data_IF_241413478638
#
_entry.id   IF_241413478638
#
_cell.length_a   1.000
_cell.length_b   1.000
_cell.length_c   1.000
_cell.angle_alpha   90.00
_cell.angle_beta   90.00
_cell.angle_gamma   90.00
#
_symmetry.space_group_name_H-M   'P 1'
#
loop_
_entity.id
_entity.type
_entity.pdbx_description
1 polymer ?
#
# COMPACT_ATOMS: atom_id res chain seq x y z
N UNK A 1 -0.91 -14.60 25.94
CA UNK A 1 -2.29 -15.16 26.92
C UNK A 1 -3.08 -13.40 26.12
N UNK A 2 -2.68 -12.63 27.07
CA UNK A 2 -3.72 -11.21 26.89
C UNK A 2 -3.46 -10.34 25.80
N UNK A 3 -2.25 -10.48 24.69
CA UNK A 3 -2.33 -9.96 23.57
C UNK A 3 -3.34 -10.80 23.17
N UNK A 4 -3.59 -12.21 22.95
CA UNK A 4 -4.46 -13.15 22.38
C UNK A 4 -6.14 -12.20 22.52
N UNK A 5 -6.33 -12.29 23.73
CA UNK A 5 -7.29 -11.88 24.20
C UNK A 5 -7.82 -10.24 23.95
N UNK A 6 -6.95 -9.67 23.92
CA UNK A 6 -7.40 -8.34 23.06
C UNK A 6 -7.40 -8.30 21.54
N UNK A 7 -6.75 -8.96 20.73
CA UNK A 7 -7.09 -9.78 19.85
C UNK A 7 -8.45 -10.22 19.25
N UNK A 8 -8.88 -11.15 20.53
CA UNK A 8 -10.33 -11.56 20.12
C UNK A 8 -11.66 -10.17 20.80
N UNK A 9 -11.04 -9.57 21.29
CA UNK A 9 -11.84 -8.55 21.70
C UNK A 9 -12.37 -7.84 20.21
N UNK A 10 -10.89 -7.30 20.00
CA UNK A 10 -10.94 -6.62 18.62
C UNK A 10 -11.91 -7.33 17.66
N UNK A 11 -11.67 -8.81 17.66
CA UNK A 11 -12.40 -9.66 16.47
C UNK A 11 -14.14 -9.78 16.51
N UNK A 12 -14.40 -9.45 17.81
CA UNK A 12 -15.85 -9.89 18.43
C UNK A 12 -16.71 -8.94 18.28
N UNK A 13 -16.06 -7.80 17.69
CA UNK A 13 -17.05 -6.27 17.85
C UNK A 13 -17.16 -6.02 16.48
N UNK A 14 -18.65 -6.67 15.95
CA UNK A 14 -18.84 -6.35 14.94
C UNK A 14 -19.22 -4.42 14.66
N UNK A 15 -19.07 -4.46 13.37
CA UNK A 15 -19.18 -2.56 12.91
C UNK A 15 -20.41 -2.36 13.49
N UNK A 16 -21.62 -3.28 12.74
CA UNK A 16 -23.13 -2.73 12.23
C UNK A 16 -23.77 -2.82 13.71
N UNK A 17 -22.98 -3.04 14.91
CA UNK A 17 -24.18 -2.91 16.08
C UNK A 17 -22.69 -2.19 16.98
N UNK A 18 -21.88 -0.94 16.39
CA UNK A 18 -21.07 -0.10 17.70
C UNK A 18 -22.34 0.28 18.71
N UNK A 19 -22.16 0.27 19.69
CA UNK A 19 -22.71 0.45 20.86
C UNK A 19 -22.18 1.46 21.82
N UNK A 20 -22.02 2.57 22.56
CA UNK A 20 -20.42 3.21 23.19
C UNK A 20 -19.89 2.17 23.98
N UNK A 21 -20.59 1.28 24.83
CA UNK A 21 -19.79 0.06 25.58
C UNK A 21 -18.76 -0.73 24.76
N UNK A 22 -19.37 -1.13 23.34
CA UNK A 22 -18.52 -2.08 22.54
C UNK A 22 -17.15 -0.92 22.07
N UNK A 23 -17.86 0.12 21.92
CA UNK A 23 -16.34 0.85 20.96
C UNK A 23 -15.47 1.35 21.93
N UNK A 24 -15.95 1.32 23.68
CA UNK A 24 -14.83 1.75 24.66
C UNK A 24 -14.56 0.53 24.90
N UNK A 25 -14.83 -0.78 24.98
CA UNK A 25 -13.99 -1.91 24.65
C UNK A 25 -13.33 -2.13 23.64
N UNK A 26 -13.24 -1.50 22.23
CA UNK A 26 -12.57 -1.23 21.24
C UNK A 26 -11.44 -0.90 21.58
N UNK A 27 -11.66 0.15 21.69
CA UNK A 27 -10.36 1.65 22.35
C UNK A 27 -9.69 0.78 23.27
N UNK A 28 -10.36 0.08 24.49
CA UNK A 28 -9.36 0.11 25.74
C UNK A 28 -8.67 -1.42 25.25
N UNK A 29 -8.95 -2.72 24.03
CA UNK A 29 -8.17 -3.39 23.62
C UNK A 29 -7.09 -2.84 22.84
N UNK A 30 -7.06 -1.72 21.54
CA UNK A 30 -6.16 -1.27 20.85
C UNK A 30 -5.55 -0.44 21.32
N UNK A 31 -5.68 0.26 22.53
CA UNK A 31 -5.01 0.94 23.62
C UNK A 31 -4.37 0.15 24.25
N UNK A 32 -4.54 -1.00 24.58
CA UNK A 32 -3.72 -2.28 25.66
C UNK A 32 -3.09 -2.91 24.24
N UNK A 33 -2.75 -3.09 22.85
CA UNK A 33 -2.31 -3.68 22.12
C UNK A 33 -0.90 -2.87 21.79
N UNK A 34 -1.02 -1.19 22.01
CA UNK A 34 -0.29 0.02 21.56
C UNK A 34 0.66 -0.04 22.65
N UNK A 35 0.13 -0.28 23.70
CA UNK A 35 0.77 -0.44 25.31
C UNK A 35 2.10 -1.71 24.90
N UNK A 36 1.29 -3.00 24.72
CA UNK A 36 2.03 -4.37 24.91
C UNK A 36 3.09 -4.24 23.70
N UNK A 37 2.80 -3.74 22.92
CA UNK A 37 3.99 -3.07 21.38
C UNK A 37 4.77 -2.59 22.08
N UNK A 38 4.70 -1.25 22.94
CA UNK A 38 6.08 -0.18 23.78
C UNK A 38 6.59 -1.18 24.70
N UNK A 39 5.61 -2.41 25.54
CA UNK A 39 6.35 -3.09 26.58
C UNK A 39 7.56 -4.18 25.60
N UNK A 40 6.63 -4.78 24.69
CA UNK A 40 7.53 -5.69 24.27
C UNK A 40 8.92 -5.48 23.18
N UNK A 41 8.70 -4.11 22.83
CA UNK A 41 9.77 -3.45 21.85
C UNK A 41 11.17 -2.71 22.95
N UNK A 42 10.56 -2.70 24.70
CA UNK A 42 11.58 -2.33 25.70
C UNK A 42 12.12 -3.03 26.17
N UNK A 43 11.66 -4.23 25.95
CA UNK A 43 12.39 -5.38 26.75
C UNK A 43 12.52 -6.64 25.21
N UNK A 44 12.74 -6.10 24.11
CA UNK A 44 13.53 -7.04 22.58
C UNK A 44 12.52 -8.26 22.23
N UNK A 45 11.47 -8.16 22.29
CA UNK A 45 10.33 -9.55 22.35
C UNK A 45 9.85 -9.01 21.06
N UNK A 46 10.56 -9.37 19.84
CA UNK A 46 10.03 -9.19 18.66
C UNK A 46 8.93 -9.86 17.89
N UNK A 47 8.12 -11.19 18.62
CA UNK A 47 7.73 -12.02 18.34
C UNK A 47 6.23 -11.12 18.90
N UNK A 48 5.68 -10.44 19.94
CA UNK A 48 4.35 -10.04 20.27
C UNK A 48 4.17 -8.65 19.25
N UNK A 49 5.07 -7.65 18.94
CA UNK A 49 4.72 -6.93 17.65
C UNK A 49 4.45 -7.22 16.37
N UNK A 50 4.95 -8.66 16.14
CA UNK A 50 4.26 -9.46 14.90
C UNK A 50 3.37 -9.64 14.80
N UNK A 51 2.65 -10.81 16.17
CA UNK A 51 1.68 -11.25 16.51
C UNK A 51 0.21 -9.93 16.63
N UNK A 52 0.74 -8.83 17.24
CA UNK A 52 -0.21 -7.34 16.97
C UNK A 52 -0.53 -7.58 16.00
N UNK A 53 0.71 -7.23 14.68
CA UNK A 53 0.37 -6.73 13.39
C UNK A 53 0.15 -7.61 12.52
N UNK A 54 0.06 -9.06 12.69
CA UNK A 54 -0.45 -9.84 12.03
C UNK A 54 -2.12 -9.89 12.53
N UNK A 55 -2.13 -9.58 13.58
CA UNK A 55 -3.99 -9.35 13.81
C UNK A 55 -4.72 -8.69 13.48
N UNK A 56 -4.22 -7.33 13.58
CA UNK A 56 -4.51 -5.93 13.35
C UNK A 56 -4.85 -5.69 11.69
N UNK A 57 -3.96 -6.76 10.94
CA UNK A 57 -4.22 -6.52 9.61
C UNK A 57 -5.83 -7.23 8.86
N UNK A 58 -5.85 -8.34 9.87
CA UNK A 58 -6.96 -9.18 9.07
C UNK A 58 -8.37 -8.31 8.76
N UNK A 59 -8.78 -6.90 9.78
CA UNK A 59 -9.68 -6.29 9.56
C UNK A 59 -9.62 -5.45 8.32
N UNK A 60 -9.03 -4.44 7.99
CA UNK A 60 -8.64 -3.87 7.36
C UNK A 60 -8.40 -4.34 5.88
N UNK A 61 -7.87 -5.35 5.79
CA UNK A 61 -7.50 -6.56 4.70
C UNK A 61 -9.40 -6.82 4.79
N UNK A 62 -9.52 -6.87 5.56
CA UNK A 62 -11.35 -7.40 4.87
C UNK A 62 -12.15 -6.74 3.66
N UNK A 63 -11.47 -5.76 3.74
CA UNK A 63 -11.88 -4.30 2.68
C UNK A 63 -12.37 -5.23 0.99
N UNK A 64 -11.22 -5.96 0.77
CA UNK A 64 -10.93 -6.63 -0.56
C UNK A 64 -12.50 -7.93 -0.52
N UNK A 65 -13.23 -8.25 0.67
CA UNK A 65 -14.05 -9.02 0.06
C UNK A 65 -15.27 -8.36 0.23
N UNK A 66 -15.47 -6.53 0.35
CA UNK A 66 -16.81 -6.34 -0.06
C UNK A 66 -17.53 -5.97 -1.21
N UNK A 67 -18.28 -6.43 -1.46
CA UNK A 67 -18.69 -6.49 -2.43
C UNK A 67 -20.29 -5.88 -2.87
N UNK A 68 -20.62 -4.91 -3.60
CA UNK A 68 -21.69 -3.92 -4.04
C UNK A 68 -21.57 -2.45 -3.51
N UNK A 69 -20.34 -2.40 -2.97
CA UNK A 69 -20.29 -0.67 -2.04
C UNK A 69 -18.62 -0.34 -2.60
N UNK A 70 -18.41 0.66 -2.78
CA UNK A 70 -16.98 1.45 -3.46
C UNK A 70 -16.43 1.32 -2.39
N UNK A 71 -14.90 0.19 -2.21
CA UNK A 71 -14.35 0.18 -0.98
C UNK A 71 -13.89 1.22 -0.17
N UNK A 72 -13.27 2.58 -0.79
CA UNK A 72 -13.05 3.95 -0.25
C UNK A 72 -14.51 4.47 0.63
N UNK A 73 -15.81 4.18 0.52
CA UNK A 73 -17.08 4.19 0.94
C UNK A 73 -17.25 3.32 2.04
N UNK A 74 -16.87 2.53 1.59
CA UNK A 74 -16.94 0.79 2.83
C UNK A 74 -16.06 0.96 3.92
N UNK A 75 -14.44 1.11 3.55
CA UNK A 75 -13.88 1.88 4.61
C UNK A 75 -14.45 3.38 5.45
N UNK A 76 -14.64 3.88 4.72
CA UNK A 76 -15.18 5.17 5.39
C UNK A 76 -16.28 5.13 6.46
N UNK A 77 -17.00 3.69 6.16
CA UNK A 77 -18.46 3.61 7.13
C UNK A 77 -17.99 2.81 8.23
N UNK A 78 -17.07 2.30 8.12
CA UNK A 78 -16.92 1.15 8.98
C UNK A 78 -15.66 1.64 10.04
N UNK A 79 -16.40 2.43 11.70
CA UNK A 79 -15.24 2.93 12.48
C UNK A 79 -14.79 2.06 13.07
N UNK A 80 -14.76 0.58 13.05
CA UNK A 80 -13.72 -0.26 13.85
C UNK A 80 -12.29 -0.67 12.71
N UNK A 81 -12.66 -0.55 11.26
CA UNK A 81 -11.97 -0.65 9.96
C UNK A 81 -10.88 0.60 10.41
N UNK A 82 -11.29 2.09 10.59
CA UNK A 82 -10.82 3.02 10.40
C UNK A 82 -9.86 3.15 11.84
N UNK A 83 -10.49 2.78 12.92
CA UNK A 83 -9.49 3.10 14.33
C UNK A 83 -8.46 1.56 14.46
N UNK A 84 -8.70 0.55 14.02
CA UNK A 84 -7.66 -0.86 13.68
C UNK A 84 -6.53 -0.24 12.54
N UNK A 85 -6.96 0.13 11.69
CA UNK A 85 -5.86 0.51 10.43
C UNK A 85 -4.69 1.90 11.03
N UNK A 86 -5.49 3.00 11.90
CA UNK A 86 -4.71 3.95 12.50
C UNK A 86 -4.11 3.30 13.73
N UNK A 87 -4.32 2.35 14.42
CA UNK A 87 -3.61 1.54 15.23
C UNK A 87 -2.89 0.75 15.05
N UNK A 88 -2.59 -0.04 13.55
CA UNK A 88 -1.58 -1.09 12.88
C UNK A 88 -0.57 0.12 12.54
N UNK A 89 -0.97 1.06 11.65
CA UNK A 89 -0.08 2.28 11.02
C UNK A 89 0.54 3.03 12.35
N UNK A 90 0.45 3.24 13.33
CA UNK A 90 1.13 3.76 14.41
C UNK A 90 2.01 2.83 15.04
N UNK A 91 1.47 1.39 15.24
CA UNK A 91 2.98 0.65 15.48
C UNK A 91 3.72 0.29 14.84
N UNK A 92 3.21 0.13 13.56
CA UNK A 92 4.28 0.12 11.99
C UNK A 92 5.50 1.27 12.30
N UNK A 93 4.82 2.18 12.24
CA UNK A 93 5.75 3.66 12.21
C UNK A 93 6.52 3.83 13.50
N UNK A 94 5.91 3.21 14.71
CA UNK A 94 7.17 3.50 15.85
C UNK A 94 7.57 2.55 16.70
N UNK A 95 7.33 1.31 16.22
CA UNK A 95 7.88 -0.10 16.34
C UNK A 95 8.40 -0.98 15.37
N UNK A 96 8.83 -0.11 14.41
CA UNK A 96 8.78 -0.76 13.40
C UNK A 96 10.67 -1.06 13.16
N UNK A 97 10.83 -1.03 14.59
CA UNK A 97 12.48 -2.09 14.17
C UNK A 97 12.28 -3.15 15.11
N UNK A 98 11.03 -3.64 15.59
CA UNK A 98 10.59 -4.69 16.57
C UNK A 98 9.88 -5.80 15.45
N UNK A 99 9.73 -5.54 13.96
CA UNK A 99 8.78 -6.12 12.73
C UNK A 99 9.88 -6.96 12.24
N UNK A 100 9.55 -8.51 12.01
CA UNK A 100 9.58 -9.14 11.42
C UNK A 100 9.18 -9.73 9.83
N UNK A 101 8.12 -10.95 10.39
CA UNK A 101 7.32 -11.40 9.76
C UNK A 101 6.28 -10.22 9.70
N UNK A 102 5.79 -9.64 10.18
CA UNK A 102 4.88 -8.11 10.61
C UNK A 102 4.60 -7.27 9.52
N UNK A 103 6.07 -7.24 8.82
CA UNK A 103 6.48 -6.17 7.18
C UNK A 103 5.64 -6.96 6.14
N UNK A 104 5.52 -8.34 6.27
CA UNK A 104 4.57 -8.91 5.24
C UNK A 104 3.74 -8.34 5.05
N UNK A 105 2.88 -8.23 6.44
CA UNK A 105 1.15 -8.10 6.67
C UNK A 105 0.95 -6.35 6.43
N UNK A 106 1.95 -5.57 6.99
CA UNK A 106 1.82 -4.20 6.51
C UNK A 106 2.29 -3.94 5.01
N UNK A 107 2.74 -4.51 4.28
CA UNK A 107 2.89 -4.46 2.77
C UNK A 107 2.33 -4.95 2.22
N UNK A 108 1.61 -5.96 2.82
CA UNK A 108 0.30 -6.79 1.76
C UNK A 108 -1.11 -6.05 1.81
N UNK A 109 -1.09 -5.03 3.05
CA UNK A 109 -1.93 -4.13 3.50
C UNK A 109 -1.87 -2.92 2.73
N UNK A 110 -0.65 -2.47 2.30
CA UNK A 110 -0.53 -1.18 1.28
C UNK A 110 -0.83 -1.84 -0.03
N UNK A 111 -0.49 -3.06 -0.16
CA UNK A 111 -0.64 -3.30 -1.48
C UNK A 111 -2.27 -3.37 -1.98
N UNK A 112 -3.03 -4.19 -0.77
CA UNK A 112 -4.31 -4.08 -0.81
C UNK A 112 -5.03 -2.68 -0.88
N UNK A 113 -4.51 -1.92 -0.33
CA UNK A 113 -5.21 -0.36 -0.80
C UNK A 113 -4.92 0.38 -2.07
N UNK A 114 -3.74 -0.07 -2.26
CA UNK A 114 -3.44 0.10 -4.00
C UNK A 114 -4.18 -0.78 -4.78
N UNK A 115 -4.53 -1.44 -5.03
CA UNK A 115 -5.70 -2.67 -5.76
C UNK A 115 -6.65 -2.01 -6.00
N UNK A 116 -7.37 -1.45 -4.59
CA UNK A 116 -8.44 -0.72 -4.35
C UNK A 116 -8.18 0.49 -4.64
N UNK A 117 -7.36 1.30 -4.66
CA UNK A 117 -6.85 2.96 -5.28
C UNK A 117 -7.44 3.85 -4.15
N UNK A 118 -7.27 3.21 -2.57
CA UNK A 118 -7.73 3.99 -1.55
C UNK A 118 -6.17 4.75 -0.79
N UNK A 119 -4.84 4.43 -1.54
CA UNK A 119 -4.06 4.70 -1.39
C UNK A 119 -4.13 6.48 -1.35
N UNK A 120 -3.55 7.25 -0.48
CA UNK A 120 -3.77 8.84 -0.60
C UNK A 120 -2.57 9.29 -1.36
N UNK A 121 -2.93 10.92 -1.57
CA UNK A 121 -1.67 11.31 -2.60
C UNK A 121 -0.51 11.84 -1.81
N UNK A 122 -0.74 11.83 -0.79
CA UNK A 122 0.62 11.87 0.01
C UNK A 122 1.95 11.02 0.16
N UNK A 123 1.10 9.75 -0.13
CA UNK A 123 1.98 8.28 -0.80
C UNK A 123 2.75 8.49 -1.69
N UNK A 124 1.68 8.72 -2.58
CA UNK A 124 1.96 8.89 -3.75
C UNK A 124 3.42 10.10 -3.84
N UNK A 125 3.14 11.21 -3.46
CA UNK A 125 3.90 12.59 -3.14
C UNK A 125 5.38 11.64 -2.58
N UNK A 126 5.55 11.01 -2.02
CA UNK A 126 6.61 10.40 -0.99
C UNK A 126 7.30 9.97 -1.83
N UNK A 127 6.65 8.93 -2.54
CA UNK A 127 7.72 7.87 -3.65
C UNK A 127 8.22 8.55 -4.59
N UNK A 128 7.41 9.94 -5.39
CA UNK A 128 8.00 10.67 -6.05
C UNK A 128 9.15 11.08 -6.27
N UNK A 129 9.86 11.33 -4.35
CA UNK A 129 10.89 11.83 -3.87
C UNK A 129 11.10 13.57 -3.76
N UNK A 130 11.72 13.50 -2.95
CA UNK A 130 12.20 15.23 -2.92
C UNK A 130 13.39 15.43 -3.39
N UNK A 131 13.94 14.85 -4.75
CA UNK A 131 15.27 15.00 -5.20
C UNK A 131 16.26 14.10 -4.98
N UNK A 132 16.09 13.20 -3.96
CA UNK A 132 17.10 11.97 -3.53
C UNK A 132 16.74 11.09 -3.54
N UNK A 133 15.67 10.58 -3.76
CA UNK A 133 15.38 9.26 -3.70
C UNK A 133 13.88 8.04 -5.14
N UNK A 134 13.46 9.74 -5.99
CA UNK A 134 12.77 9.29 -6.48
C UNK A 134 12.99 9.23 -8.36
N UNK A 135 11.64 8.45 -8.73
CA UNK A 135 12.27 7.91 -10.41
C UNK A 135 11.31 9.22 -11.11
N UNK A 136 10.62 10.19 -10.23
CA UNK A 136 10.24 11.69 -10.98
C UNK A 136 11.07 13.07 -10.86
N UNK A 137 12.36 13.05 -11.57
CA UNK A 137 12.65 14.58 -11.18
C UNK A 137 12.91 15.29 -12.72
N UNK A 138 11.42 15.92 -12.52
CA UNK A 138 11.03 17.29 -12.96
C UNK A 138 10.88 18.44 -12.18
N UNK A 139 11.57 18.97 -11.74
CA UNK A 139 11.21 20.01 -10.78
C UNK A 139 9.68 20.86 -11.21
N UNK A 140 8.62 20.80 -10.51
CA UNK A 140 7.62 22.08 -11.16
C UNK A 140 5.92 21.58 -11.75
N UNK A 141 6.07 20.21 -12.05
CA UNK A 141 4.74 19.37 -12.31
C UNK A 141 4.25 18.52 -10.66
N UNK A 142 2.74 18.78 -10.47
CA UNK A 142 2.25 18.27 -9.62
C UNK A 142 2.50 16.61 -9.79
N UNK A 143 2.72 15.74 -9.43
CA UNK A 143 3.13 14.52 -9.81
C UNK A 143 1.83 13.73 -9.42
N UNK A 144 1.32 13.43 -10.80
CA UNK A 144 -0.22 12.65 -11.31
C UNK A 144 0.19 11.59 -9.88
N UNK A 145 -1.26 11.69 -9.24
CA UNK A 145 -1.81 10.85 -8.27
C UNK A 145 -1.72 8.84 -8.95
N UNK A 146 -1.45 8.13 -8.34
CA UNK A 146 -1.43 7.05 -8.85
C UNK A 146 -2.27 6.38 -9.45
N UNK A 147 -3.34 6.94 -9.30
CA UNK A 147 -4.69 6.90 -9.99
C UNK A 147 -4.41 7.37 -11.31
N UNK A 148 -3.97 8.41 -11.55
CA UNK A 148 -3.76 9.35 -13.04
C UNK A 148 -2.34 8.33 -13.72
N UNK A 149 -1.46 7.61 -13.10
CA UNK A 149 -0.47 7.16 -13.61
C UNK A 149 -0.70 5.33 -13.98
N UNK A 150 -1.85 5.07 -13.35
CA UNK A 150 -2.70 3.81 -13.99
C UNK A 150 -3.62 3.93 -15.07
N UNK A 151 -4.12 5.61 -15.20
CA UNK A 151 -5.06 5.43 -16.37
C UNK A 151 -4.22 5.87 -18.01
N UNK A 152 -2.83 6.40 -16.93
CA UNK A 152 -2.07 6.70 -18.18
C UNK A 152 -1.36 5.19 -18.75
N UNK A 153 -0.89 4.45 -18.01
CA UNK A 153 -0.66 2.94 -18.17
C UNK A 153 -1.70 2.07 -18.66
N UNK A 154 -2.99 2.35 -18.58
CA UNK A 154 -4.05 1.39 -19.01
C UNK A 154 -4.64 1.92 -20.23
N UNK A 155 -3.97 3.34 -20.65
CA UNK A 155 -4.69 4.12 -22.17
C UNK A 155 -3.14 3.54 -22.84
N UNK A 156 -1.93 3.36 -22.69
CA UNK A 156 -0.94 2.72 -23.24
C UNK A 156 -1.44 1.05 -23.53
N UNK A 157 -1.74 0.40 -22.89
CA UNK A 157 -2.18 -1.17 -23.26
C UNK A 157 -3.09 -1.51 -24.18
N UNK A 158 -3.90 -0.03 -24.88
CA UNK A 158 -4.98 -0.31 -25.83
C UNK A 158 -4.62 0.09 -27.05
N UNK A 159 -3.76 -0.42 -27.98
CA UNK A 159 -3.50 0.23 -29.53
C UNK A 159 -3.33 1.18 -29.75
N UNK A 160 -2.00 0.82 -30.16
CA UNK A 160 -1.50 2.46 -31.16
C UNK A 160 -1.22 3.40 -31.19
N UNK A 161 0.26 3.82 -31.97
CA UNK A 161 0.16 5.34 -31.58
C UNK A 161 -0.33 6.15 -32.73
N UNK A 162 -1.27 6.89 -32.11
CA UNK A 162 -2.14 7.34 -32.92
C UNK A 162 -2.08 9.06 -32.52
N UNK A 163 -0.98 10.33 -32.88
CA UNK A 163 -0.79 11.08 -32.98
C UNK A 163 -1.89 12.38 -32.27
N UNK A 164 -2.72 11.69 -33.45
CA UNK A 164 -4.09 12.32 -33.25
C UNK A 164 -5.41 12.10 -31.56
N UNK A 165 -4.74 10.93 -31.13
CA UNK A 165 -5.04 11.02 -29.41
C UNK A 165 -5.01 11.91 -28.33
N UNK A 166 -3.28 12.69 -28.63
CA UNK A 166 -2.73 13.45 -27.82
C UNK A 166 -3.44 14.72 -27.81
N UNK A 167 -3.69 15.23 -29.54
CA UNK A 167 -4.50 16.61 -30.05
C UNK A 167 -6.22 16.11 -29.39
N UNK A 168 -6.78 14.68 -29.61
CA UNK A 168 -7.96 14.88 -28.67
C UNK A 168 -7.74 15.22 -27.11
N UNK A 169 -6.69 14.87 -26.25
CA UNK A 169 -6.84 15.06 -24.83
C UNK A 169 -6.07 16.52 -24.97
N UNK A 170 -5.53 17.32 -25.95
CA UNK A 170 -5.36 18.85 -25.63
C UNK A 170 -6.76 19.01 -25.93
N UNK A 171 -7.82 18.76 -26.59
CA UNK A 171 -8.37 19.65 -26.92
C UNK A 171 -9.82 19.20 -25.93
N UNK A 172 -9.84 18.06 -25.55
CA UNK A 172 -10.82 17.20 -24.33
C UNK A 172 -10.52 18.49 -22.63
N UNK A 173 -10.78 19.81 -22.85
CA UNK A 173 -11.64 20.18 -21.52
C UNK A 173 -12.46 19.22 -21.36
N UNK A 174 -12.61 19.31 -19.89
CA UNK A 174 -13.00 18.02 -18.81
C UNK A 174 -14.24 17.78 -19.65
N UNK A 175 -14.67 16.68 -20.74
CA UNK A 175 -15.97 16.88 -20.93
C UNK A 175 -15.88 15.22 -20.82
N UNK A 176 -16.30 14.94 -19.99
CA UNK A 176 -17.24 13.19 -20.00
C UNK A 176 -16.05 12.29 -19.62
N UNK A 177 -15.53 12.20 -18.57
CA UNK A 177 -14.84 11.08 -18.21
C UNK A 177 -16.74 10.12 -18.01
N UNK A 178 -16.07 8.64 -18.14
CA UNK A 178 -17.01 7.65 -17.41
C UNK A 178 -16.60 7.60 -16.39
N UNK A 179 -16.21 8.05 -15.47
CA UNK A 179 -15.69 7.73 -14.15
C UNK A 179 -16.06 9.15 -13.79
N UNK A 180 -16.90 10.53 -13.82
CA UNK A 180 -17.20 11.48 -13.65
C UNK A 180 -18.90 10.95 -13.29
N UNK A 181 -18.96 9.71 -14.14
CA UNK A 181 -20.78 9.58 -14.31
C UNK A 181 -20.36 8.59 -12.71
N UNK A 182 -19.67 8.11 -12.38
CA UNK A 182 -19.46 7.44 -10.84
C UNK A 182 -19.42 8.24 -9.52
N UNK A 183 -18.82 9.50 -9.66
CA UNK A 183 -18.47 10.05 -8.76
C UNK A 183 -20.11 10.98 -8.86
N UNK A 184 -20.86 11.27 -9.77
CA UNK A 184 -21.84 11.87 -9.78
C UNK A 184 -23.11 10.93 -9.27
N UNK A 185 -22.81 9.51 -9.60
CA UNK A 185 -23.90 8.69 -9.01
C UNK A 185 -24.64 8.15 -7.82
N UNK A 186 -22.86 9.00 -6.98
CA UNK A 186 -22.75 8.79 -5.21
C UNK A 186 -23.83 9.81 -4.77
N UNK A 187 -24.51 8.96 -3.59
CA UNK A 187 -24.92 10.01 -2.52
C UNK A 187 -23.91 10.91 -1.60
N UNK A 188 -24.28 11.96 -1.65
CA UNK A 188 -23.87 12.75 -0.72
C UNK A 188 -22.87 12.39 0.62
N UNK A 189 -23.97 11.27 1.40
CA UNK A 189 -23.24 10.58 2.02
C UNK A 189 -22.14 9.36 1.59
N UNK A 190 -22.16 9.27 0.75
CA UNK A 190 -21.15 8.55 0.16
C UNK A 190 -19.96 8.99 -0.06
N UNK A 191 -19.92 10.71 -0.43
CA UNK A 191 -19.25 11.12 -0.84
C UNK A 191 -18.30 11.85 0.67
N UNK A 192 -18.68 12.06 1.48
CA UNK A 192 -18.27 11.94 2.78
C UNK A 192 -18.09 11.42 3.42
N UNK A 193 -18.27 9.88 3.25
CA UNK A 193 -17.53 8.82 3.61
C UNK A 193 -16.05 8.64 3.10
N UNK A 194 -16.20 8.32 1.76
CA UNK A 194 -15.03 8.52 1.14
C UNK A 194 -13.93 9.71 1.14
N UNK A 195 -14.51 10.73 1.90
CA UNK A 195 -13.76 11.63 2.33
C UNK A 195 -12.93 11.58 3.59
N UNK A 196 -13.82 10.87 4.60
CA UNK A 196 -13.13 10.60 5.71
C UNK A 196 -12.34 8.71 5.90
N UNK A 197 -12.47 8.10 4.73
CA UNK A 197 -11.62 7.05 4.12
C UNK A 197 -10.40 7.98 3.99
N UNK A 198 -10.00 8.73 3.25
CA UNK A 198 -8.63 9.75 2.55
C UNK A 198 -8.17 10.47 3.76
N UNK A 199 -8.84 11.32 4.30
CA UNK A 199 -8.56 11.86 5.71
C UNK A 199 -8.05 10.43 6.71
N UNK A 200 -8.29 9.52 7.00
CA UNK A 200 -7.99 8.51 7.92
C UNK A 200 -6.54 8.08 7.39
N UNK A 201 -6.64 7.50 6.26
CA UNK A 201 -5.10 6.32 5.52
C UNK A 201 -4.20 8.06 5.22
N UNK A 202 -4.39 9.14 4.99
CA UNK A 202 -3.30 10.37 5.22
C UNK A 202 -2.84 10.24 6.48
N UNK A 203 -3.43 10.43 7.46
CA UNK A 203 -2.96 10.41 8.84
C UNK A 203 -2.48 8.69 9.19
N UNK A 204 -2.34 8.28 8.66
CA UNK A 204 -1.40 6.84 8.95
C UNK A 204 -0.44 6.73 8.24
N UNK A 205 0.34 7.81 7.68
CA UNK A 205 1.60 7.72 7.02
C UNK A 205 2.25 6.38 6.77
N UNK A 206 1.75 5.97 6.10
CA UNK A 206 2.47 4.65 6.00
C UNK A 206 3.82 4.85 4.57
N UNK A 207 3.56 5.79 4.33
CA UNK A 207 5.23 6.53 3.70
C UNK A 207 6.20 6.34 4.14
N UNK A 208 6.17 6.93 5.60
CA UNK A 208 7.00 7.11 6.14
C UNK A 208 7.67 5.86 6.57
N UNK A 209 7.18 4.69 6.50
CA UNK A 209 7.76 3.25 6.95
C UNK A 209 8.88 3.48 5.64
N UNK A 210 8.71 3.89 4.59
CA UNK A 210 9.87 3.86 3.28
C UNK A 210 10.83 5.12 3.50
N UNK A 211 10.15 6.22 3.84
CA UNK A 211 11.10 7.28 3.40
C UNK A 211 12.31 7.43 4.59
N UNK A 212 11.54 6.77 5.86
CA UNK A 212 11.80 7.02 6.69
C UNK A 212 12.89 5.80 7.14
N UNK A 213 13.11 4.84 6.58
CA UNK A 213 13.81 3.61 6.29
C UNK A 213 14.94 3.73 7.01
N UNK A 214 16.00 4.92 6.64
CA UNK A 214 17.19 4.91 7.39
C UNK A 214 17.27 4.97 8.56
N UNK A 215 15.99 4.49 9.36
CA UNK A 215 16.77 4.85 11.03
C UNK A 215 15.81 3.68 11.15
N UNK A 216 15.33 2.10 10.71
CA UNK A 216 15.10 1.11 11.06
C UNK A 216 16.20 0.89 11.36
N UNK A 217 16.61 -0.26 12.29
CA UNK A 217 17.55 -1.41 12.59
C UNK A 217 17.35 -2.56 11.41
N UNK A 218 19.03 -2.82 11.24
CA UNK A 218 19.71 -3.39 10.09
C UNK A 218 19.01 -4.97 9.91
N UNK A 219 18.39 -5.57 11.30
CA UNK A 219 17.85 -7.22 11.00
C UNK A 219 16.37 -6.77 10.01
N UNK A 220 15.17 -5.54 10.80
CA UNK A 220 14.13 -5.51 10.49
C UNK A 220 13.85 -4.92 8.94
N UNK A 221 15.24 -3.87 8.92
CA UNK A 221 15.07 -3.29 7.14
C UNK A 221 15.01 -4.77 6.39
N UNK A 222 15.84 -5.55 6.51
CA UNK A 222 16.52 -7.06 5.98
C UNK A 222 14.72 -7.64 5.59
N UNK A 223 13.91 -7.72 6.33
CA UNK A 223 12.33 -8.28 7.12
C UNK A 223 11.95 -7.41 5.72
N UNK A 224 12.19 -6.24 5.90
CA UNK A 224 11.02 -5.06 5.09
C UNK A 224 11.05 -5.09 3.55
N UNK A 225 12.84 -5.26 3.64
CA UNK A 225 13.05 -5.42 2.48
C UNK A 225 12.45 -7.21 1.15
N UNK A 226 12.46 -7.90 2.26
CA UNK A 226 11.93 -9.43 1.85
C UNK A 226 10.40 -9.40 1.88
N UNK A 227 9.54 -8.61 2.64
CA UNK A 227 8.24 -8.08 2.53
C UNK A 227 7.88 -7.30 1.08
N UNK A 228 8.76 -6.75 0.70
CA UNK A 228 8.57 -5.70 -0.52
C UNK A 228 8.74 -6.75 -1.88
N UNK A 229 9.66 -7.05 -1.65
CA UNK A 229 9.69 -8.68 -2.43
C UNK A 229 9.06 -9.42 -2.73
N UNK A 230 8.65 -10.19 -1.54
CA UNK A 230 7.60 -11.27 -1.44
C UNK A 230 5.98 -10.66 -1.90
N UNK A 231 5.40 -9.40 -1.97
CA UNK A 231 4.22 -8.58 -2.33
C UNK A 231 4.50 -8.57 -4.03
N UNK A 232 5.62 -8.14 -4.41
CA UNK A 232 5.90 -8.41 -5.53
C UNK A 232 4.85 -9.96 -6.69
N UNK A 233 4.87 -10.55 -5.98
CA UNK A 233 4.66 -11.92 -6.59
C UNK A 233 5.45 -12.36 -7.33
N UNK A 234 5.34 -13.55 -8.49
CA UNK A 234 5.84 -13.71 -9.00
C UNK A 234 6.04 -13.10 -10.21
N UNK A 235 6.93 -12.99 -10.78
CA UNK A 235 7.02 -12.34 -12.09
C UNK A 235 5.85 -12.77 -12.84
N UNK A 236 5.18 -11.46 -13.73
CA UNK A 236 3.98 -12.01 -14.19
C UNK A 236 4.39 -11.89 -15.30
N UNK A 237 3.86 -13.58 -16.45
CA UNK A 237 4.85 -13.87 -17.59
C UNK A 237 3.56 -13.41 -19.24
N UNK A 238 4.14 -12.76 -19.77
CA UNK A 238 3.88 -12.14 -20.92
C UNK A 238 1.99 -12.90 -21.20
N UNK A 239 1.50 -11.94 -21.47
CA UNK A 239 -0.46 -12.59 -21.75
C UNK A 239 -1.28 -13.00 -22.32
N UNK A 240 -0.47 -14.78 -22.63
CA UNK A 240 -1.19 -15.21 -23.07
C UNK A 240 -2.20 -16.26 -22.15
N UNK A 241 -3.85 -15.11 -22.63
CA UNK A 241 -4.67 -16.06 -22.17
C UNK A 241 -5.30 -15.73 -20.46
N UNK A 242 -4.96 -15.16 -19.77
CA UNK A 242 -6.15 -14.18 -18.61
C UNK A 242 -5.69 -13.37 -17.73
N UNK A 243 -6.94 -12.54 -17.95
CA UNK A 243 -7.03 -11.06 -17.89
C UNK A 243 -6.59 -10.65 -16.22
N UNK A 244 -5.85 -11.82 -15.18
CA UNK A 244 -5.01 -11.78 -14.51
C UNK A 244 -3.74 -10.87 -13.98
N UNK A 245 -2.90 -11.34 -15.67
CA UNK A 245 -1.71 -10.86 -15.96
C UNK A 245 -1.33 -9.49 -15.50
N UNK A 246 -2.24 -8.67 -16.34
CA UNK A 246 -2.14 -6.85 -16.26
C UNK A 246 -2.41 -6.57 -14.99
N UNK A 247 -3.04 -6.89 -14.01
CA UNK A 247 -3.27 -6.67 -12.70
C UNK A 247 -1.98 -6.88 -11.72
N UNK A 248 -1.14 -7.97 -12.07
CA UNK A 248 -0.16 -7.92 -11.17
C UNK A 248 1.39 -7.02 -11.67
N UNK A 249 1.13 -6.69 -12.92
CA UNK A 249 2.27 -5.88 -13.15
C UNK A 249 2.08 -4.37 -12.71
N UNK A 250 1.03 -3.62 -12.44
CA UNK A 250 0.71 -2.65 -11.60
C UNK A 250 1.69 -2.80 -9.95
N UNK A 251 1.52 -4.33 -9.11
CA UNK A 251 1.84 -4.38 -7.99
C UNK A 251 3.38 -4.56 -8.30
N UNK A 252 3.41 -5.30 -9.44
CA UNK A 252 5.11 -5.44 -8.95
C UNK A 252 5.86 -4.05 -9.94
N UNK A 253 4.72 -3.20 -10.20
CA UNK A 253 5.80 -1.60 -10.55
C UNK A 253 5.71 -1.06 -8.97
N UNK A 254 4.79 -1.14 -8.49
CA UNK A 254 4.54 -0.28 -6.83
C UNK A 254 5.53 -0.83 -6.41
N UNK A 255 5.74 -2.19 -5.99
CA UNK A 255 7.36 -2.46 -4.92
C UNK A 255 8.35 -2.94 -5.44
N UNK A 256 8.39 -2.20 -6.69
CA UNK A 256 9.69 -1.85 -7.64
C UNK A 256 10.26 -0.71 -6.99
N UNK A 257 9.17 0.20 -7.07
CA UNK A 257 9.19 1.84 -6.77
C UNK A 257 9.59 1.61 -5.22
N UNK A 258 9.02 1.15 -4.23
CA UNK A 258 9.17 0.95 -2.55
C UNK A 258 10.32 0.60 -2.62
N UNK A 259 11.30 -0.94 -3.48
CA UNK A 259 11.97 -1.10 -3.18
C UNK A 259 13.34 -0.54 -3.42
N UNK A 260 13.26 0.68 -4.68
CA UNK A 260 14.05 1.43 -4.73
C UNK A 260 14.50 2.64 -3.78
N UNK A 261 12.97 2.84 -3.53
CA UNK A 261 13.26 4.22 -2.41
C UNK A 261 13.91 3.57 -1.05
N UNK A 262 13.93 2.45 -0.65
CA UNK A 262 14.33 1.96 0.54
C UNK A 262 15.65 2.00 0.02
N UNK A 263 16.32 1.03 -1.17
CA UNK A 263 17.44 1.16 -1.28
C UNK A 263 18.48 2.44 -1.67
N UNK A 264 17.75 3.52 -1.94
CA UNK A 264 18.23 4.51 -2.15
C UNK A 264 18.63 5.40 -1.17
N UNK A 265 17.78 5.37 0.17
CA UNK A 265 17.78 5.52 2.04
C UNK A 265 18.90 5.09 2.67
N UNK A 266 18.98 3.69 1.79
CA UNK A 266 20.18 3.04 2.46
C UNK A 266 21.64 2.72 2.22
N UNK A 267 21.68 3.31 1.60
CA UNK A 267 23.00 3.40 0.48
C UNK A 267 24.34 2.36 1.38
N UNK A 268 24.37 3.49 2.34
CA UNK A 268 25.32 2.93 3.45
C UNK A 268 25.07 1.20 3.82
N UNK A 269 24.05 0.95 3.92
CA UNK A 269 23.71 -0.24 3.92
C UNK A 269 23.38 -1.59 3.05
N UNK A 270 24.06 -0.98 1.88
CA UNK A 270 23.80 -1.84 0.68
C UNK A 270 24.14 -2.95 0.98
N UNK A 271 24.85 -3.18 1.47
CA UNK A 271 26.37 -4.65 1.52
C UNK A 271 24.93 -5.97 2.06
N UNK A 272 24.20 -5.46 3.04
CA UNK A 272 23.49 -6.08 3.59
C UNK A 272 21.73 -6.70 2.76
N UNK A 273 21.80 -5.68 2.07
CA UNK A 273 20.61 -5.90 1.32
C UNK A 273 20.49 -6.16 -0.05
N UNK A 274 21.49 -6.04 -0.61
CA UNK A 274 21.88 -6.24 -1.78
C UNK A 274 22.03 -8.07 -2.28
N UNK A 275 22.15 -8.96 -1.13
CA UNK A 275 22.14 -10.33 -2.08
C UNK A 275 21.08 -10.55 -1.75
N UNK A 276 19.79 -10.12 -1.77
CA UNK A 276 18.53 -10.50 -1.80
C UNK A 276 18.12 -9.66 -2.84
N UNK A 277 18.20 -8.43 -2.83
CA UNK A 277 17.45 -7.45 -4.10
C UNK A 277 18.56 -7.65 -5.22
N UNK A 278 19.78 -8.26 -5.71
CA UNK A 278 20.36 -8.56 -6.76
C UNK A 278 19.50 -10.36 -7.42
N UNK A 279 19.47 -10.93 -6.36
CA UNK A 279 18.58 -12.11 -6.28
C UNK A 279 17.24 -11.88 -7.53
N UNK A 280 16.52 -10.96 -6.81
CA UNK A 280 15.20 -10.28 -7.27
C UNK A 280 15.18 -9.55 -8.91
N UNK A 281 15.94 -8.70 -8.84
CA UNK A 281 16.55 -7.87 -10.18
C UNK A 281 16.96 -8.55 -11.09
N UNK A 282 17.92 -9.44 -10.61
CA UNK A 282 18.43 -10.95 -11.73
C UNK A 282 17.54 -11.32 -12.49
N UNK A 283 16.36 -11.95 -11.21
CA UNK A 283 15.22 -12.79 -11.69
C UNK A 283 14.47 -11.80 -12.68
N UNK A 284 13.97 -10.65 -12.24
CA UNK A 284 13.12 -9.59 -13.19
C UNK A 284 13.92 -9.53 -14.53
N UNK A 285 15.28 -9.53 -14.71
CA UNK A 285 15.76 -9.51 -15.94
C UNK A 285 16.09 -10.71 -16.71
N UNK A 286 16.12 -11.89 -15.96
CA UNK A 286 16.23 -12.84 -16.96
C UNK A 286 14.64 -13.17 -17.41
N UNK A 287 13.91 -13.01 -17.02
CA UNK A 287 12.23 -12.81 -17.51
C UNK A 287 11.84 -12.07 -18.49
N UNK A 288 12.91 -10.66 -18.51
CA UNK A 288 12.61 -9.84 -19.04
C UNK A 288 12.91 -10.25 -20.66
N UNK A 289 14.47 -11.07 -20.60
CA UNK A 289 15.24 -12.18 -21.84
C UNK A 289 14.47 -12.82 -22.32
N UNK A 290 13.21 -13.50 -22.13
CA UNK A 290 12.94 -14.57 -22.24
C UNK A 290 11.41 -14.19 -22.76
N UNK A 291 11.02 -12.86 -22.60
CA UNK A 291 10.13 -12.26 -23.17
C UNK A 291 10.48 -11.90 -24.36
N UNK A 292 10.71 -12.19 -25.44
CA UNK A 292 10.48 -11.73 -27.10
C UNK A 292 11.69 -10.39 -27.34
N UNK A 293 12.67 -10.33 -27.99
CA UNK A 293 13.21 -8.95 -28.52
C UNK A 293 12.95 -8.86 -29.95
N UNK A 294 12.29 -9.03 -29.70
CA UNK A 294 10.80 -8.19 -30.72
C UNK A 294 10.27 -6.71 -29.93
N UNK A 295 10.51 -6.42 -28.71
CA UNK A 295 10.08 -5.34 -27.89
C UNK A 295 11.45 -4.33 -28.02
N UNK A 296 12.84 -4.85 -28.53
CA UNK A 296 13.72 -3.76 -27.93
C UNK A 296 14.38 -3.58 -29.21
N UNK A 297 13.92 -3.66 -30.48
CA UNK A 297 13.64 -3.19 -31.53
C UNK A 297 12.48 -1.59 -31.92
N UNK A 298 12.26 -1.24 -31.25
CA UNK A 298 11.39 0.42 -31.83
C UNK A 298 11.58 1.53 -31.31
#
# INVERSE_FOLDING_TARGET
PAVHAMCSIVDSVVSERLTPTLWNMLEGALSGLTTAATIATSHQVEDVVDAVVVNLSKVPAGIANVSGVRPDVAFGRDAKMREVTRTLAAIANRHGDSLTSGWNNVVELIVCFYRLQMLPDTFARALDGDGEGGLNAKPGEPAPSLRARRVTAKSQSNGGPSIYRSLTYMLALPAAEPELASERSLTEGDRSDAAVCAEVLSRCCFEDVFTDSKFLKQDSLVHLVKAIIWASGPIPRTPGSSSSGAANWDVAELCLELLFTVLLRNRDRIGSLWPRTYEHFHAIFSHSRDIDASLVQK
#
